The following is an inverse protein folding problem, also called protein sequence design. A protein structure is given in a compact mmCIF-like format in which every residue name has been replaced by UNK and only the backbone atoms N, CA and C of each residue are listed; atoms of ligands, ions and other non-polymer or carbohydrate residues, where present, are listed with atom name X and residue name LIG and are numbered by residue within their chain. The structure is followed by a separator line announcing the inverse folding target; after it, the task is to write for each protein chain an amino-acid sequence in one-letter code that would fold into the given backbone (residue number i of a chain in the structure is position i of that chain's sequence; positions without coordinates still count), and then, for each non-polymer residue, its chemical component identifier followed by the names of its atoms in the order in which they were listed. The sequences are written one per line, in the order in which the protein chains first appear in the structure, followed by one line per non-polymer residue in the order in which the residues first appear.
data_IF_596328246127
#
_entry.id   IF_596328246127
#
_cell.length_a   1.000
_cell.length_b   1.000
_cell.length_c   1.000
_cell.angle_alpha   90.00
_cell.angle_beta   90.00
_cell.angle_gamma   90.00
#
_symmetry.space_group_name_H-M   'P 1'
#
loop_
_entity.id
_entity.type
_entity.pdbx_description
1 polymer ?
#
# COMPACT_ATOMS: atom_id res chain seq x y z
N UNK A 1 -20.45 12.27 -16.90
CA UNK A 1 -20.44 13.96 -16.69
C UNK A 1 -19.16 14.53 -17.56
N UNK A 2 -19.65 15.56 -18.46
CA UNK A 2 -19.17 16.55 -18.74
C UNK A 2 -18.19 17.61 -18.33
N UNK A 3 -16.89 17.27 -18.16
CA UNK A 3 -16.30 18.56 -17.68
C UNK A 3 -16.13 19.70 -18.74
N UNK A 4 -17.24 19.97 -18.70
CA UNK A 4 -16.74 21.51 -19.15
C UNK A 4 -15.56 22.81 -18.26
N UNK A 5 -14.30 22.30 -19.70
CA UNK A 5 -13.01 22.94 -19.72
C UNK A 5 -13.27 24.14 -19.39
N UNK A 6 -13.06 24.59 -17.90
CA UNK A 6 -13.20 25.91 -17.59
C UNK A 6 -12.08 27.03 -17.84
N UNK A 7 -12.09 28.13 -18.32
CA UNK A 7 -10.89 28.83 -18.87
C UNK A 7 -10.04 29.09 -18.04
N UNK A 8 -8.44 28.73 -18.09
CA UNK A 8 -7.70 28.66 -17.12
C UNK A 8 -7.35 30.43 -17.20
N UNK A 9 -7.44 30.64 -15.96
CA UNK A 9 -7.30 32.42 -15.17
C UNK A 9 -5.54 32.24 -14.77
N UNK A 10 -5.40 33.39 -15.90
CA UNK A 10 -3.85 34.04 -16.10
C UNK A 10 -4.14 35.40 -15.29
N UNK A 11 -3.14 35.70 -14.53
CA UNK A 11 -2.43 37.18 -13.40
C UNK A 11 -1.17 37.39 -14.43
N UNK A 12 -1.45 38.76 -15.03
CA UNK A 12 -0.47 39.58 -15.66
C UNK A 12 -0.10 40.90 -14.83
N UNK A 13 1.04 40.31 -14.27
CA UNK A 13 1.66 41.90 -13.63
C UNK A 13 3.13 42.48 -14.16
N UNK A 14 2.57 43.68 -14.54
CA UNK A 14 3.87 44.45 -15.10
C UNK A 14 2.82 46.13 -15.27
N UNK A 15 4.26 46.91 -15.00
CA UNK A 15 3.72 48.43 -14.63
C UNK A 15 3.77 49.30 -16.13
N UNK A 16 4.42 48.64 -17.11
CA UNK A 16 3.71 48.91 -18.58
C UNK A 16 2.52 48.64 -19.25
N UNK A 17 1.68 49.46 -19.05
CA UNK A 17 0.17 49.39 -19.81
C UNK A 17 -0.06 48.67 -21.29
N UNK A 18 1.38 49.56 -21.89
CA UNK A 18 1.78 48.46 -23.33
C UNK A 18 1.78 47.14 -23.66
N UNK A 19 2.57 46.62 -22.28
CA UNK A 19 2.95 45.29 -22.55
C UNK A 19 1.67 44.59 -22.04
N UNK A 20 1.20 45.12 -21.17
CA UNK A 20 -0.35 44.35 -20.27
C UNK A 20 -1.35 44.04 -21.46
N UNK A 21 -1.57 45.30 -22.45
CA UNK A 21 -2.85 45.50 -23.47
C UNK A 21 -2.47 43.86 -24.55
N UNK A 22 -0.75 44.17 -25.26
CA UNK A 22 -0.49 43.18 -25.98
C UNK A 22 -0.46 41.69 -25.43
N UNK A 23 -0.31 41.66 -24.01
CA UNK A 23 -0.10 40.33 -23.29
C UNK A 23 -1.72 40.05 -23.15
N UNK A 24 -2.60 40.83 -22.43
CA UNK A 24 -3.91 40.78 -22.37
C UNK A 24 -4.86 40.54 -24.05
N UNK A 25 -4.26 40.98 -24.92
CA UNK A 25 -5.48 40.41 -26.19
C UNK A 25 -4.46 39.00 -26.90
N UNK A 26 -3.59 38.65 -26.35
CA UNK A 26 -2.40 37.43 -26.89
C UNK A 26 -3.99 36.52 -26.04
N UNK A 27 -3.95 36.59 -24.85
CA UNK A 27 -4.54 35.73 -23.77
C UNK A 27 -5.76 35.43 -24.73
N UNK A 28 -6.84 36.61 -24.36
CA UNK A 28 -8.02 36.85 -23.89
C UNK A 28 -8.66 36.16 -25.56
N UNK A 29 -7.15 36.63 -26.95
CA UNK A 29 -7.91 35.64 -28.35
C UNK A 29 -7.34 34.11 -27.85
N UNK A 30 -6.70 33.40 -26.94
CA UNK A 30 -6.76 31.95 -26.90
C UNK A 30 -8.22 31.44 -26.01
N UNK A 31 -8.63 32.18 -25.33
CA UNK A 31 -10.00 31.88 -24.41
C UNK A 31 -9.89 31.77 -23.02
N UNK A 32 -8.07 32.37 -22.36
CA UNK A 32 -8.21 32.65 -21.10
C UNK A 32 -8.54 33.52 -20.51
N UNK A 33 -9.27 33.84 -19.05
CA UNK A 33 -9.62 34.28 -18.23
C UNK A 33 -8.15 35.05 -17.79
N UNK A 34 -7.86 36.85 -18.08
CA UNK A 34 -7.05 37.13 -17.36
C UNK A 34 -7.68 38.27 -16.45
N UNK A 35 -6.95 38.46 -15.03
CA UNK A 35 -6.40 39.29 -14.09
C UNK A 35 -5.28 39.97 -14.36
N UNK A 36 -5.14 41.66 -14.21
CA UNK A 36 -3.91 42.49 -14.71
C UNK A 36 -3.75 43.28 -12.94
N UNK A 37 -2.58 43.21 -12.55
CA UNK A 37 -1.69 43.99 -11.69
C UNK A 37 -0.55 44.91 -12.07
N UNK A 38 -0.55 45.88 -11.64
CA UNK A 38 0.21 46.94 -12.42
C UNK A 38 1.40 47.69 -11.35
N UNK A 39 1.23 46.86 -10.56
CA UNK A 39 2.46 46.27 -9.02
C UNK A 39 2.09 45.14 -8.60
N UNK A 40 3.06 44.98 -7.92
CA UNK A 40 3.42 43.96 -7.07
C UNK A 40 2.85 43.43 -5.80
N UNK A 41 1.99 44.91 -4.74
CA UNK A 41 1.33 45.07 -3.98
C UNK A 41 -0.25 44.05 -4.51
N UNK A 42 -0.89 44.92 -5.04
CA UNK A 42 -1.82 44.57 -6.00
C UNK A 42 -2.01 43.29 -6.29
N UNK A 43 -0.90 42.32 -7.24
CA UNK A 43 -0.87 41.17 -7.37
C UNK A 43 -1.11 40.63 -6.35
N UNK A 44 -0.29 40.74 -5.57
CA UNK A 44 -0.85 40.01 -3.99
C UNK A 44 -1.75 40.02 -3.43
N UNK A 45 -2.49 41.43 -3.69
CA UNK A 45 -3.49 41.20 -3.23
C UNK A 45 -4.59 40.32 -3.48
N UNK A 46 -4.65 40.45 -5.39
CA UNK A 46 -5.18 39.42 -5.89
C UNK A 46 -5.55 38.23 -5.87
N UNK A 47 -3.84 37.59 -5.80
CA UNK A 47 -4.02 36.23 -5.32
C UNK A 47 -4.42 35.51 -3.80
N UNK A 48 -4.56 36.61 -3.40
CA UNK A 48 -5.19 36.34 -1.85
C UNK A 48 -6.43 36.28 -2.22
N UNK A 49 -7.19 37.36 -3.17
CA UNK A 49 -8.84 37.25 -3.63
C UNK A 49 -9.05 35.81 -4.38
N UNK A 50 -8.13 35.98 -5.03
CA UNK A 50 -8.47 34.98 -6.12
C UNK A 50 -7.51 33.86 -6.31
N UNK A 51 -8.23 32.46 -7.14
CA UNK A 51 -7.38 31.22 -7.75
C UNK A 51 -6.65 31.72 -9.22
N UNK A 52 -5.47 31.36 -9.57
CA UNK A 52 -4.64 31.64 -10.66
C UNK A 52 -4.16 30.37 -11.27
N UNK A 53 -4.33 30.35 -12.26
CA UNK A 53 -3.64 28.79 -13.11
C UNK A 53 -2.13 29.54 -13.22
N UNK A 54 -1.72 30.16 -13.58
CA UNK A 54 -0.60 30.88 -13.61
C UNK A 54 -0.46 32.46 -13.78
N UNK A 55 0.53 32.98 -13.22
CA UNK A 55 1.20 34.25 -13.09
C UNK A 55 2.18 34.68 -14.15
N UNK A 56 2.31 35.45 -14.69
CA UNK A 56 3.18 36.33 -15.89
C UNK A 56 3.46 37.60 -14.99
N UNK A 57 5.03 37.69 -14.74
CA UNK A 57 5.24 38.16 -13.78
C UNK A 57 6.35 39.14 -14.37
N UNK A 58 6.44 40.41 -14.48
CA UNK A 58 7.51 41.17 -14.41
C UNK A 58 8.84 41.18 -13.60
N UNK A 59 10.13 41.50 -13.62
CA UNK A 59 10.92 41.11 -12.87
C UNK A 59 10.96 42.64 -12.14
N UNK A 60 10.71 43.71 -13.55
CA UNK A 60 11.24 45.04 -13.11
C UNK A 60 9.97 46.11 -12.46
N UNK A 61 9.44 45.67 -11.46
CA UNK A 61 8.06 46.53 -11.17
C UNK A 61 8.30 47.42 -9.94
N UNK A 62 7.82 48.92 -10.13
CA UNK A 62 7.91 49.99 -8.96
C UNK A 62 7.74 49.02 -7.48
N UNK A 63 7.84 49.75 -6.34
CA UNK A 63 8.53 48.92 -4.91
C UNK A 63 8.37 47.96 -5.14
N UNK A 64 7.70 46.77 -4.40
CA UNK A 64 8.09 45.36 -4.56
C UNK A 64 9.14 44.92 -6.22
N UNK A 65 9.74 44.49 -6.14
CA UNK A 65 10.46 43.62 -7.00
C UNK A 65 9.72 42.58 -7.08
N UNK A 66 9.62 41.83 -8.77
CA UNK A 66 9.13 40.64 -8.89
C UNK A 66 9.51 39.39 -8.15
N UNK A 67 11.10 39.62 -7.97
CA UNK A 67 11.29 38.39 -7.25
C UNK A 67 10.80 38.35 -5.98
N UNK A 68 10.34 39.66 -5.15
CA UNK A 68 10.34 39.63 -4.04
C UNK A 68 8.80 39.40 -3.87
N UNK A 69 7.57 39.53 -5.02
CA UNK A 69 6.39 39.18 -5.02
C UNK A 69 6.53 37.49 -5.32
N UNK A 70 7.14 37.37 -6.28
CA UNK A 70 7.11 35.64 -6.06
C UNK A 70 7.56 34.91 -5.30
N UNK A 71 8.58 35.43 -4.10
CA UNK A 71 8.87 34.95 -3.31
C UNK A 71 7.64 34.49 -1.87
N UNK A 72 6.97 35.85 -1.94
CA UNK A 72 5.60 35.77 -1.34
C UNK A 72 4.12 34.95 -1.86
N UNK A 73 4.56 34.91 -2.79
CA UNK A 73 3.57 34.41 -3.42
C UNK A 73 3.74 32.65 -3.38
N UNK A 74 5.18 32.19 -3.59
CA UNK A 74 5.02 30.43 -3.30
C UNK A 74 5.08 30.11 -1.63
N UNK A 75 5.12 30.92 -0.56
CA UNK A 75 5.13 30.92 0.87
C UNK A 75 3.10 30.77 1.10
N UNK A 76 2.19 31.14 0.28
CA UNK A 76 1.23 31.22 0.57
C UNK A 76 0.36 30.18 0.38
N UNK A 77 -0.82 29.52 0.99
CA UNK A 77 -1.16 28.24 0.88
C UNK A 77 -2.30 28.83 -0.53
N UNK A 78 -2.42 29.22 -1.02
CA UNK A 78 -3.55 29.27 -2.26
C UNK A 78 -2.96 29.98 -3.15
N UNK A 79 -1.80 30.24 -4.05
CA UNK A 79 -0.83 30.40 -5.00
C UNK A 79 0.72 29.32 -4.59
N UNK A 80 0.73 28.50 -3.59
CA UNK A 80 2.31 28.19 -3.40
C UNK A 80 2.60 27.04 -4.26
N UNK A 81 1.79 26.56 -5.36
CA UNK A 81 1.73 25.34 -6.64
C UNK A 81 0.87 26.46 -7.46
N UNK A 82 0.77 27.55 -7.85
CA UNK A 82 0.62 28.48 -8.94
C UNK A 82 2.11 28.48 -9.57
N UNK A 83 1.86 28.00 -11.25
CA UNK A 83 3.29 28.38 -11.62
C UNK A 83 3.22 29.84 -11.87
N UNK A 84 4.62 30.02 -12.16
CA UNK A 84 4.97 32.00 -11.78
C UNK A 84 6.16 31.88 -13.12
N UNK A 85 6.03 32.55 -14.30
CA UNK A 85 6.73 32.66 -15.27
C UNK A 85 7.13 34.18 -15.40
N UNK A 86 8.31 34.52 -15.18
CA UNK A 86 8.99 36.02 -15.09
C UNK A 86 9.28 36.30 -16.53
N UNK A 87 8.42 37.57 -16.97
CA UNK A 87 8.55 38.63 -17.91
C UNK A 87 10.25 39.00 -17.65
N UNK A 88 11.11 39.22 -18.53
CA UNK A 88 12.32 40.15 -18.21
C UNK A 88 13.01 40.87 -19.61
N UNK A 89 13.18 42.34 -19.26
CA UNK A 89 13.96 42.62 -20.41
C UNK A 89 15.68 42.49 -19.47
N UNK A 90 16.07 41.66 -18.82
CA UNK A 90 17.19 41.39 -18.25
C UNK A 90 18.16 39.94 -18.89
N UNK A 91 18.73 40.05 -19.99
CA UNK A 91 19.23 38.94 -20.52
C UNK A 91 20.35 38.06 -20.46
N UNK A 92 20.76 38.80 -18.76
CA UNK A 92 22.16 38.60 -17.94
C UNK A 92 21.98 37.08 -17.37
N UNK A 93 22.63 35.65 -17.70
CA UNK A 93 22.52 34.70 -17.32
C UNK A 93 22.53 34.53 -15.55
N UNK A 94 22.81 35.31 -14.64
CA UNK A 94 23.33 35.64 -13.13
C UNK A 94 21.34 36.26 -12.76
N UNK A 95 20.47 36.27 -13.65
CA UNK A 95 19.79 37.34 -13.09
C UNK A 95 18.54 36.25 -13.48
N UNK A 96 18.60 35.86 -14.47
CA UNK A 96 17.74 34.36 -14.87
C UNK A 96 17.98 33.09 -14.08
N UNK A 97 19.19 32.89 -13.34
CA UNK A 97 19.46 31.72 -12.27
C UNK A 97 18.79 32.55 -10.75
N UNK A 98 18.76 33.51 -10.78
CA UNK A 98 18.31 34.14 -9.29
C UNK A 98 16.91 33.92 -9.22
N UNK A 99 16.16 34.20 -10.50
CA UNK A 99 14.94 34.35 -10.83
C UNK A 99 13.97 32.43 -10.88
N UNK A 100 15.40 31.78 -11.21
CA UNK A 100 14.49 29.88 -10.96
C UNK A 100 14.87 29.21 -9.95
N UNK A 101 15.73 30.27 -9.09
CA UNK A 101 16.31 29.71 -7.62
C UNK A 101 15.14 30.59 -6.36
N UNK A 102 14.38 31.42 -6.68
CA UNK A 102 12.87 32.21 -6.15
C UNK A 102 12.01 30.79 -6.01
N UNK A 103 12.33 29.82 -6.97
CA UNK A 103 10.72 28.94 -7.27
C UNK A 103 10.04 28.98 -8.22
N UNK A 104 10.40 30.11 -9.61
CA UNK A 104 10.09 30.48 -10.28
C UNK A 104 10.07 29.04 -11.66
N UNK A 105 8.98 28.53 -12.27
CA UNK A 105 9.07 27.41 -12.90
C UNK A 105 9.80 27.60 -14.58
N UNK A 106 9.61 29.52 -14.89
CA UNK A 106 10.23 29.68 -16.09
C UNK A 106 10.28 31.24 -16.12
N UNK A 107 11.08 31.54 -17.55
CA UNK A 107 11.45 32.94 -17.89
C UNK A 107 11.04 33.34 -18.76
N UNK A 108 10.47 34.42 -19.65
CA UNK A 108 10.07 35.06 -20.86
C UNK A 108 11.01 35.91 -20.94
N UNK A 109 11.94 36.46 -22.62
CA UNK A 109 12.55 37.33 -22.13
C UNK A 109 11.91 38.35 -23.26
N UNK A 110 11.86 39.71 -23.26
CA UNK A 110 11.39 40.77 -23.61
C UNK A 110 12.12 41.56 -24.69
N UNK A 111 11.77 41.34 -26.35
CA UNK A 111 10.40 41.37 -26.98
C UNK A 111 10.08 40.24 -26.76
N UNK A 112 8.56 39.31 -27.00
CA UNK A 112 8.06 38.06 -26.59
C UNK A 112 7.72 37.86 -27.70
N UNK A 113 7.52 36.60 -28.29
CA UNK A 113 6.84 36.52 -29.53
C UNK A 113 5.53 35.74 -28.88
N UNK A 114 4.40 36.10 -29.64
CA UNK A 114 3.05 35.65 -29.09
C UNK A 114 2.83 33.64 -29.12
N UNK A 115 3.72 33.10 -30.20
CA UNK A 115 4.60 31.96 -30.44
C UNK A 115 4.90 31.05 -28.56
N UNK A 116 5.88 31.89 -28.35
CA UNK A 116 6.61 31.61 -27.33
C UNK A 116 5.97 31.91 -26.47
N UNK A 117 5.46 33.03 -25.99
CA UNK A 117 4.00 33.09 -24.70
C UNK A 117 3.69 32.14 -24.66
N UNK A 118 2.65 31.74 -25.35
CA UNK A 118 1.84 30.70 -25.89
C UNK A 118 1.74 29.60 -25.47
N UNK A 119 3.05 28.74 -26.19
CA UNK A 119 3.42 27.78 -25.75
C UNK A 119 4.19 27.03 -24.46
N UNK A 120 4.76 28.46 -23.92
CA UNK A 120 4.99 28.25 -22.37
C UNK A 120 4.01 28.06 -21.39
N UNK A 121 2.48 29.25 -21.68
CA UNK A 121 1.53 28.91 -20.73
C UNK A 121 0.78 28.12 -20.86
N UNK A 122 1.14 27.37 -22.05
CA UNK A 122 -0.04 25.92 -22.46
C UNK A 122 1.41 24.54 -21.47
N UNK A 123 2.07 25.03 -21.96
CA UNK A 123 3.09 23.88 -21.14
C UNK A 123 3.02 23.94 -19.44
N UNK A 124 3.15 25.26 -18.85
CA UNK A 124 2.97 25.20 -17.22
C UNK A 124 1.58 24.53 -16.73
N UNK A 125 0.24 25.35 -17.86
CA UNK A 125 -1.12 25.03 -17.04
C UNK A 125 -0.59 23.40 -17.05
N UNK A 126 -0.29 22.75 -18.05
CA UNK A 126 -0.68 21.56 -18.84
C UNK A 126 0.27 20.56 -17.48
N UNK A 127 1.61 21.22 -17.10
CA UNK A 127 2.03 20.50 -15.73
C UNK A 127 1.34 20.58 -14.69
N UNK A 128 1.02 21.87 -14.29
CA UNK A 128 -0.13 22.04 -13.10
C UNK A 128 -0.78 21.40 -12.87
N UNK A 129 -1.87 21.00 -14.44
CA UNK A 129 -3.23 20.20 -14.19
C UNK A 129 -2.66 18.79 -13.79
N UNK A 130 -1.74 17.95 -14.82
CA UNK A 130 -1.66 16.87 -14.23
C UNK A 130 -0.91 16.27 -12.96
N UNK A 131 -0.32 17.20 -12.00
CA UNK A 131 0.11 17.10 -11.10
C UNK A 131 -0.81 16.92 -10.12
N UNK A 132 -1.78 18.09 -10.37
CA UNK A 132 -3.52 18.19 -9.24
C UNK A 132 -3.99 16.88 -9.51
N UNK A 133 -4.35 16.33 -10.98
CA UNK A 133 -4.78 15.28 -11.65
C UNK A 133 -4.06 13.57 -10.53
N UNK A 134 -2.70 13.54 -10.98
CA UNK A 134 -2.03 12.79 -9.94
C UNK A 134 -2.05 12.82 -8.27
N UNK A 135 -2.39 13.92 -7.61
CA UNK A 135 -2.52 14.43 -6.62
C UNK A 135 -3.67 13.59 -5.71
N UNK A 136 -4.78 14.15 -7.01
CA UNK A 136 -6.14 13.97 -6.42
C UNK A 136 -6.56 11.95 -6.76
N UNK A 137 -6.04 11.59 -7.60
CA UNK A 137 -5.50 10.46 -7.71
C UNK A 137 -5.09 9.68 -6.57
N UNK A 138 -3.50 9.68 -6.38
CA UNK A 138 -3.20 9.00 -5.30
C UNK A 138 -3.97 9.10 -3.60
N UNK A 139 -4.70 10.21 -3.62
CA UNK A 139 -5.41 10.30 -2.40
C UNK A 139 -6.54 9.74 -2.67
N UNK A 140 -7.67 9.35 -3.51
CA UNK A 140 -8.25 8.57 -3.87
C UNK A 140 -8.07 6.97 -3.16
N UNK A 141 -6.94 6.46 -4.07
CA UNK A 141 -6.53 5.35 -3.99
C UNK A 141 -5.93 4.92 -2.42
N UNK A 142 -5.20 5.99 -1.64
CA UNK A 142 -5.33 5.95 -0.33
C UNK A 142 -6.53 5.93 0.42
N UNK A 143 -7.29 6.60 -0.22
CA UNK A 143 -8.80 6.22 0.74
C UNK A 143 -9.52 5.09 0.85
N UNK A 144 -9.38 4.83 -0.69
CA UNK A 144 -9.98 2.95 -0.99
C UNK A 144 -9.01 2.35 -0.32
N UNK A 145 -7.62 2.17 0.22
CA UNK A 145 -6.72 1.72 0.45
C UNK A 145 -7.26 1.17 2.01
N UNK A 146 -7.26 2.33 2.78
CA UNK A 146 -7.62 2.84 4.28
C UNK A 146 -9.03 2.22 4.56
N UNK A 147 -10.29 2.04 3.64
CA UNK A 147 -11.19 1.38 3.72
C UNK A 147 -11.04 -0.49 3.36
N UNK A 148 -10.61 -0.78 2.50
CA UNK A 148 -9.84 -2.59 2.60
C UNK A 148 -9.40 -2.46 3.64
N UNK A 149 -7.98 -2.14 4.41
CA UNK A 149 -7.67 -2.29 5.68
C UNK A 149 -8.38 -2.57 7.38
N UNK A 150 -9.96 -1.53 7.21
CA UNK A 150 -10.93 -1.24 7.97
C UNK A 150 -12.00 -2.60 7.98
N UNK A 151 -11.90 -3.04 6.85
CA UNK A 151 -12.70 -4.47 6.36
C UNK A 151 -11.81 -5.71 6.54
N UNK A 152 -10.44 -5.59 6.33
CA UNK A 152 -9.37 -6.86 6.39
C UNK A 152 -9.70 -6.66 8.36
N UNK A 153 -8.94 -5.96 8.86
CA UNK A 153 -9.29 -5.86 10.24
C UNK A 153 -10.21 -6.41 11.11
N UNK A 154 -11.23 -5.92 10.53
CA UNK A 154 -12.50 -6.51 11.36
C UNK A 154 -12.92 -8.53 10.46
N UNK A 155 -12.37 -8.92 9.91
CA UNK A 155 -12.62 -10.56 9.56
C UNK A 155 -11.16 -11.05 9.48
N UNK A 156 -10.04 -11.02 9.33
CA UNK A 156 -8.89 -11.19 9.87
C UNK A 156 -8.58 -11.53 11.88
N UNK A 157 -8.78 -12.72 12.19
CA UNK A 157 -8.84 -12.96 13.38
C UNK A 157 -7.50 -13.23 14.20
N UNK A 158 -6.59 -12.06 15.16
CA UNK A 158 -6.04 -12.08 15.49
C UNK A 158 -6.06 -12.72 17.38
N UNK A 159 -7.31 -12.49 17.00
CA UNK A 159 -7.45 -12.91 18.73
C UNK A 159 -8.19 -13.85 19.44
N UNK A 160 -7.71 -15.38 19.50
CA UNK A 160 -8.36 -16.41 20.12
C UNK A 160 -9.01 -17.01 21.28
N UNK A 161 -9.98 -17.86 21.12
CA UNK A 161 -10.74 -17.58 22.85
C UNK A 161 -10.15 -18.18 23.61
N UNK A 162 -9.95 -18.13 25.00
CA UNK A 162 -9.18 -18.07 26.14
C UNK A 162 -9.33 -19.44 26.11
N UNK A 163 -8.27 -20.31 26.50
CA UNK A 163 -8.35 -21.98 27.11
C UNK A 163 -7.82 -22.26 28.16
N UNK A 164 -8.10 -23.23 28.70
CA UNK A 164 -7.20 -23.70 29.86
C UNK A 164 -6.41 -24.78 29.17
N UNK A 165 -6.64 -25.46 28.28
CA UNK A 165 -5.90 -26.45 27.40
C UNK A 165 -4.73 -25.97 26.39
N UNK A 166 -4.87 -25.11 26.03
CA UNK A 166 -3.88 -24.30 25.19
C UNK A 166 -4.10 -22.70 24.77
N UNK A 167 -2.87 -22.21 24.53
CA UNK A 167 -2.85 -20.99 24.16
C UNK A 167 -2.41 -21.16 22.60
N UNK A 168 -3.11 -19.65 22.05
CA UNK A 168 -2.86 -19.28 20.82
C UNK A 168 -1.70 -17.61 20.62
N UNK A 169 -0.76 -18.11 19.82
CA UNK A 169 -0.22 -16.52 19.71
C UNK A 169 -0.41 -16.34 18.60
N UNK A 170 -0.39 -14.58 17.81
CA UNK A 170 -0.24 -13.99 16.52
C UNK A 170 0.59 -13.44 16.16
N UNK A 171 1.06 -13.36 14.98
CA UNK A 171 1.81 -11.98 14.59
C UNK A 171 1.59 -11.61 13.58
N UNK A 172 1.10 -10.55 13.12
CA UNK A 172 0.87 -10.36 11.07
C UNK A 172 1.76 -8.79 10.90
N UNK A 173 2.13 -8.87 10.21
CA UNK A 173 2.45 -7.65 9.37
C UNK A 173 2.64 -7.94 7.88
N UNK A 174 1.65 -7.07 7.16
CA UNK A 174 1.53 -6.75 5.78
C UNK A 174 2.56 -6.29 5.54
N UNK A 175 2.66 -6.40 3.85
CA UNK A 175 3.78 -5.49 3.57
C UNK A 175 3.33 -4.18 2.97
N UNK A 176 1.88 -4.16 2.36
CA UNK A 176 1.05 -2.96 2.16
C UNK A 176 -0.12 -2.43 3.53
N UNK A 177 -0.71 -1.66 3.17
CA UNK A 177 -2.08 -1.65 3.89
C UNK A 177 -3.32 -2.38 4.33
N UNK A 178 -2.64 -3.54 3.50
CA UNK A 178 -3.69 -5.06 3.42
C UNK A 178 -2.70 -6.07 2.32
N UNK A 179 -3.07 -7.16 2.92
CA UNK A 179 -2.35 -8.60 2.78
C UNK A 179 -3.25 -9.57 2.19
N UNK A 180 -2.26 -10.46 1.15
CA UNK A 180 -3.03 -11.52 0.89
C UNK A 180 -3.19 -12.67 2.18
N UNK A 181 -2.19 -12.77 3.04
CA UNK A 181 -2.20 -13.65 4.67
C UNK A 181 -3.16 -13.73 5.12
N UNK A 182 -4.01 -15.00 5.15
CA UNK A 182 -4.99 -15.04 5.81
C UNK A 182 -4.81 -15.55 7.59
N UNK A 183 -5.69 -16.01 8.40
CA UNK A 183 -5.38 -15.93 9.64
C UNK A 183 -6.70 -16.75 10.43
N UNK A 184 -7.88 -17.66 10.15
CA UNK A 184 -9.15 -17.51 11.06
C UNK A 184 -9.49 -18.60 11.83
N UNK A 185 -10.54 -18.24 12.66
CA UNK A 185 -11.02 -19.57 13.57
C UNK A 185 -12.48 -19.46 13.44
N UNK A 186 -12.68 -20.71 13.84
CA UNK A 186 -14.34 -21.25 14.26
C UNK A 186 -13.93 -22.20 15.17
N UNK A 187 -15.13 -21.99 16.52
CA UNK A 187 -15.09 -23.40 17.73
C UNK A 187 -16.08 -23.27 17.26
N UNK A 188 -16.37 -24.97 17.55
CA UNK A 188 -17.09 -26.15 16.79
C UNK A 188 -18.06 -25.90 18.22
N UNK A 189 -19.61 -26.37 18.16
CA UNK A 189 -20.76 -26.77 19.35
C UNK A 189 -19.89 -27.85 20.17
N UNK A 190 -18.94 -29.16 19.50
CA UNK A 190 -18.50 -29.95 20.56
C UNK A 190 -17.23 -29.19 20.79
N UNK A 191 -16.90 -28.05 20.91
CA UNK A 191 -15.37 -27.36 21.61
C UNK A 191 -14.27 -27.87 20.98
N UNK A 192 -14.49 -28.28 19.40
CA UNK A 192 -13.10 -28.23 18.62
C UNK A 192 -12.92 -27.11 17.97
N UNK A 193 -11.83 -26.95 18.03
CA UNK A 193 -10.97 -25.60 17.33
C UNK A 193 -10.69 -25.53 15.68
N UNK A 194 -11.43 -25.18 14.82
CA UNK A 194 -11.03 -24.86 13.63
C UNK A 194 -9.90 -23.78 13.16
N UNK A 195 -9.39 -24.25 12.42
CA UNK A 195 -8.40 -22.98 11.99
C UNK A 195 -8.28 -23.03 10.49
N UNK A 196 -8.09 -22.26 9.82
CA UNK A 196 -7.85 -22.07 8.45
C UNK A 196 -6.69 -20.89 8.78
N UNK A 197 -5.24 -21.36 7.74
CA UNK A 197 -4.33 -20.20 7.66
C UNK A 197 -4.01 -20.57 6.22
N UNK A 198 -3.45 -19.47 5.90
CA UNK A 198 -2.76 -19.67 4.59
C UNK A 198 -2.18 -18.15 4.20
N UNK A 199 -2.03 -18.17 2.94
CA UNK A 199 -1.22 -16.65 1.62
C UNK A 199 -1.97 -16.96 0.53
N UNK A 200 -2.51 -16.49 0.15
CA UNK A 200 -3.19 -15.84 -1.36
C UNK A 200 -2.03 -15.25 -2.26
N UNK A 201 -1.90 -15.84 -2.74
CA UNK A 201 -0.68 -15.28 -4.46
C UNK A 201 -0.57 -13.85 -4.22
N UNK A 202 0.57 -12.98 -4.30
CA UNK A 202 0.41 -11.45 -4.73
C UNK A 202 0.06 -11.18 -3.60
N UNK A 203 0.24 -9.75 -3.76
CA UNK A 203 0.03 -8.77 -2.22
C UNK A 203 -1.15 -7.67 -2.80
N UNK A 204 -1.34 -6.88 -1.88
CA UNK A 204 -2.12 -5.80 -2.05
C UNK A 204 -3.93 -6.11 -1.87
N UNK A 205 -4.74 -5.25 -2.61
CA UNK A 205 -6.26 -5.59 -2.73
C UNK A 205 -6.45 -6.36 -3.57
N UNK A 206 -6.42 -7.00 -4.44
CA UNK A 206 -6.66 -8.61 -4.73
C UNK A 206 -6.36 -9.83 -4.31
N UNK A 207 -5.27 -9.37 -3.72
CA UNK A 207 -5.04 -10.88 -2.68
C UNK A 207 -6.20 -10.86 -1.83
N UNK A 208 -6.02 -9.44 -1.04
CA UNK A 208 -7.00 -9.33 0.37
C UNK A 208 -7.99 -9.75 0.01
N UNK A 209 -8.88 -9.60 -1.06
CA UNK A 209 -10.35 -9.62 -1.38
C UNK A 209 -10.30 -11.11 -1.79
N UNK A 210 -9.57 -12.02 -2.57
CA UNK A 210 -9.43 -13.26 -2.27
C UNK A 210 -9.64 -14.03 -0.99
N UNK A 211 -8.40 -13.81 -0.04
CA UNK A 211 -8.55 -13.99 1.39
C UNK A 211 -9.84 -14.28 2.44
N UNK A 212 -10.06 -12.50 2.43
CA UNK A 212 -11.67 -12.55 2.63
C UNK A 212 -12.60 -13.34 2.38
N UNK A 213 -13.10 -13.61 1.10
CA UNK A 213 -13.61 -14.63 0.36
C UNK A 213 -13.30 -16.18 0.86
N UNK A 214 -11.91 -16.34 0.96
CA UNK A 214 -11.95 -17.74 1.40
C UNK A 214 -11.73 -17.71 3.23
N UNK A 215 -11.88 -16.91 3.89
CA UNK A 215 -12.51 -16.49 5.47
C UNK A 215 -13.72 -16.21 5.34
N UNK A 216 -14.82 -16.41 4.41
CA UNK A 216 -16.25 -15.86 4.47
C UNK A 216 -17.33 -17.43 4.33
N UNK A 217 -16.05 -17.60 3.31
CA UNK A 217 -16.31 -19.54 3.02
C UNK A 217 -16.18 -20.63 3.75
N UNK A 218 -15.29 -20.06 4.76
CA UNK A 218 -14.92 -20.64 5.70
C UNK A 218 -15.62 -20.82 6.95
N UNK A 219 -16.01 -19.21 7.44
CA UNK A 219 -16.73 -19.04 8.68
C UNK A 219 -18.48 -19.65 8.57
N UNK A 220 -18.80 -19.85 6.81
CA UNK A 220 -20.50 -19.86 6.65
C UNK A 220 -20.60 -21.48 6.45
N UNK A 221 -19.53 -22.40 6.06
CA UNK A 221 -19.74 -23.55 6.01
C UNK A 221 -20.20 -24.54 7.10
N UNK A 222 -20.78 -25.36 6.55
CA UNK A 222 -21.26 -26.36 7.54
C UNK A 222 -20.01 -27.43 8.09
N UNK A 223 -18.80 -26.96 9.34
CA UNK A 223 -18.06 -27.99 9.27
C UNK A 223 -18.30 -28.74 10.53
N UNK A 224 -19.66 -29.41 10.89
CA UNK A 224 -20.03 -30.15 11.98
C UNK A 224 -19.90 -32.20 11.20
N UNK A 225 -19.94 -32.16 10.24
CA UNK A 225 -19.54 -33.66 9.35
C UNK A 225 -18.29 -33.53 9.07
N UNK A 226 -17.61 -32.50 8.02
CA UNK A 226 -16.41 -32.16 7.76
C UNK A 226 -15.23 -32.50 8.08
N UNK A 227 -14.50 -33.67 7.30
CA UNK A 227 -13.00 -33.61 7.68
C UNK A 227 -12.33 -32.35 7.30
N UNK A 228 -11.03 -32.01 7.81
CA UNK A 228 -9.94 -31.22 7.47
C UNK A 228 -9.70 -31.25 5.39
N UNK A 229 -9.37 -31.87 5.07
CA UNK A 229 -9.13 -32.18 3.64
C UNK A 229 -10.75 -31.84 2.97
N UNK A 230 -11.48 -32.21 3.04
CA UNK A 230 -13.06 -32.17 2.58
C UNK A 230 -13.46 -30.35 2.74
N UNK A 231 -12.84 -30.03 3.83
CA UNK A 231 -13.19 -28.51 4.14
C UNK A 231 -12.30 -27.90 3.28
N UNK A 232 -11.31 -28.04 2.95
CA UNK A 232 -10.61 -27.42 2.13
C UNK A 232 -10.69 -27.62 0.67
N UNK A 233 -11.56 -29.09 -0.04
CA UNK A 233 -11.90 -29.32 -1.29
C UNK A 233 -13.10 -28.49 -1.09
N UNK A 234 -14.39 -28.57 -0.41
CA UNK A 234 -15.32 -26.94 -0.28
C UNK A 234 -15.04 -25.79 -0.44
N UNK A 235 -14.03 -24.88 -0.01
CA UNK A 235 -13.53 -23.98 -0.14
C UNK A 235 -12.78 -23.86 -1.61
N UNK A 236 -11.79 -24.98 -1.84
CA UNK A 236 -11.84 -24.47 -3.43
C UNK A 236 -12.77 -24.87 -4.28
N UNK A 237 -13.96 -25.88 -4.53
CA UNK A 237 -14.98 -26.07 -5.63
C UNK A 237 -15.59 -24.47 -5.01
N UNK A 238 -15.81 -23.63 -3.84
CA UNK A 238 -16.74 -22.65 -4.34
C UNK A 238 -15.83 -21.50 -4.67
N UNK A 239 -14.59 -21.54 -4.03
CA UNK A 239 -13.80 -20.39 -5.06
C UNK A 239 -13.49 -20.62 -6.56
N UNK A 240 -13.47 -21.21 -7.09
CA UNK A 240 -12.71 -21.86 -8.28
C UNK A 240 -13.24 -21.04 -9.55
N UNK A 241 -14.79 -21.27 -9.41
CA UNK A 241 -15.37 -20.49 -10.26
C UNK A 241 -15.47 -18.91 -10.30
N UNK A 242 -15.26 -18.59 -8.98
CA UNK A 242 -14.97 -17.06 -8.74
C UNK A 242 -13.59 -16.71 -9.26
N UNK A 243 -12.79 -16.89 -8.62
CA UNK A 243 -11.69 -16.65 -8.87
C UNK A 243 -10.75 -17.76 -10.05
N UNK A 244 -9.85 -16.96 -11.04
CA UNK A 244 -8.88 -17.48 -12.27
C UNK A 244 -7.52 -16.73 -11.85
N UNK A 245 -7.57 -15.99 -11.07
CA UNK A 245 -5.82 -15.15 -11.47
C UNK A 245 -5.07 -15.33 -10.07
N UNK A 246 -5.79 -15.89 -9.01
CA UNK A 246 -4.86 -16.08 -7.73
C UNK A 246 -5.32 -17.45 -7.60
N UNK A 247 -4.37 -18.08 -6.85
CA UNK A 247 -4.39 -19.08 -6.08
C UNK A 247 -4.24 -19.08 -4.67
N UNK A 248 -4.28 -19.77 -3.31
CA UNK A 248 -4.24 -19.98 -2.13
C UNK A 248 -3.54 -20.87 -1.79
N UNK A 249 -2.34 -20.60 -1.10
CA UNK A 249 -1.44 -21.90 0.08
C UNK A 249 -2.22 -22.19 1.31
N UNK A 250 -2.83 -23.65 1.53
CA UNK A 250 -3.41 -23.41 2.53
C UNK A 250 -3.32 -24.42 3.52
N UNK A 251 -3.64 -24.49 4.55
CA UNK A 251 -3.38 -25.23 5.97
C UNK A 251 -4.42 -25.54 6.66
N UNK A 252 -5.76 -26.56 6.83
CA UNK A 252 -6.46 -26.43 7.47
C UNK A 252 -6.44 -27.04 8.99
N UNK A 253 -6.38 -27.11 10.10
CA UNK A 253 -6.46 -27.52 11.50
C UNK A 253 -7.68 -27.93 12.16
N UNK A 254 -7.94 -28.82 12.99
CA UNK A 254 -9.08 -29.23 13.71
C UNK A 254 -7.82 -29.87 15.00
N UNK A 255 -8.54 -28.94 16.11
CA UNK A 255 -7.67 -29.32 17.27
C UNK A 255 -9.01 -29.72 18.50
N UNK A 256 -8.68 -31.23 18.43
CA UNK A 256 -9.69 -31.56 19.43
C UNK A 256 -8.82 -31.60 20.90
N UNK A 257 -9.21 -30.30 21.82
CA UNK A 257 -8.35 -30.19 23.17
C UNK A 257 -8.57 -31.29 23.91
N UNK A 258 -9.91 -31.90 24.37
CA UNK A 258 -10.02 -32.97 24.72
C UNK A 258 -9.60 -34.11 24.80
N UNK A 259 -8.84 -34.68 23.56
CA UNK A 259 -8.57 -35.86 22.95
C UNK A 259 -6.64 -35.46 22.91
N UNK A 260 -6.10 -33.96 22.76
CA UNK A 260 -5.08 -33.61 22.54
C UNK A 260 -4.53 -34.35 21.14
N UNK A 261 -5.57 -34.26 19.75
CA UNK A 261 -6.06 -34.86 18.73
C UNK A 261 -6.13 -33.45 17.90
N UNK A 262 -4.78 -33.37 16.88
CA UNK A 262 -4.45 -32.51 16.13
C UNK A 262 -4.81 -33.05 14.74
N UNK A 263 -5.81 -33.03 14.23
CA UNK A 263 -5.96 -33.23 12.61
C UNK A 263 -6.03 -31.89 11.79
N UNK A 264 -5.58 -32.44 10.73
CA UNK A 264 -5.13 -31.60 9.58
C UNK A 264 -4.96 -32.15 8.08
N UNK A 265 -4.93 -30.94 7.16
CA UNK A 265 -4.78 -31.14 5.73
C UNK A 265 -4.44 -29.47 5.45
N UNK A 266 -3.60 -29.68 4.00
CA UNK A 266 -2.85 -28.68 3.20
C UNK A 266 -3.13 -28.72 1.82
N UNK A 267 -3.06 -27.43 1.05
CA UNK A 267 -3.21 -27.49 0.13
C UNK A 267 -1.91 -26.17 -0.41
N UNK A 268 -0.84 -27.12 -0.85
CA UNK A 268 0.31 -26.24 -1.49
C UNK A 268 1.11 -25.36 -0.93
N UNK A 269 0.56 -25.40 0.94
CA UNK A 269 1.08 -24.37 1.70
C UNK A 269 2.75 -25.89 2.50
N UNK A 270 3.74 -24.40 2.61
CA UNK A 270 4.77 -25.07 3.08
C UNK A 270 4.78 -25.67 4.46
N UNK A 271 5.46 -26.53 5.00
CA UNK A 271 5.77 -27.61 6.29
C UNK A 271 5.30 -26.84 7.30
N UNK A 272 4.13 -27.21 7.96
CA UNK A 272 4.40 -26.27 9.59
C UNK A 272 5.58 -27.37 10.82
N UNK A 273 5.74 -26.79 11.59
CA UNK A 273 6.73 -27.29 13.01
C UNK A 273 6.00 -27.34 13.94
N UNK A 274 6.06 -28.49 14.28
CA UNK A 274 6.04 -29.20 15.85
C UNK A 274 7.23 -29.28 16.53
N UNK A 275 7.18 -28.49 17.50
CA UNK A 275 8.64 -28.12 18.28
C UNK A 275 8.03 -29.49 19.95
N UNK A 276 8.67 -30.44 19.98
CA UNK A 276 8.54 -31.46 20.99
C UNK A 276 10.02 -31.30 21.46
N UNK A 277 10.28 -31.10 22.68
CA UNK A 277 11.31 -31.58 23.34
C UNK A 277 12.49 -30.90 23.05
N UNK A 278 12.05 -29.33 22.28
CA UNK A 278 13.33 -28.54 21.54
C UNK A 278 13.86 -29.12 20.36
N UNK A 279 12.73 -30.32 19.68
CA UNK A 279 13.14 -30.51 18.31
C UNK A 279 11.96 -30.06 17.63
N UNK A 280 12.74 -29.68 16.18
CA UNK A 280 10.91 -29.42 14.96
C UNK A 280 11.18 -30.38 14.36
N UNK A 281 9.94 -30.98 14.30
CA UNK A 281 9.32 -31.66 13.37
C UNK A 281 8.51 -31.20 12.04
N UNK A 282 9.15 -31.34 11.24
CA UNK A 282 8.29 -31.28 10.13
C UNK A 282 6.57 -31.76 9.87
N UNK A 283 5.63 -31.24 9.94
CA UNK A 283 4.42 -31.66 9.59
C UNK A 283 3.57 -31.22 8.55
N UNK A 284 3.40 -32.07 7.04
CA UNK A 284 3.12 -31.67 6.01
C UNK A 284 3.08 -32.34 5.00
N UNK A 285 2.01 -32.26 3.97
CA UNK A 285 3.06 -32.93 2.60
C UNK A 285 3.02 -31.93 1.88
N UNK A 286 3.28 -32.37 0.37
CA UNK A 286 3.31 -31.45 -0.75
C UNK A 286 2.37 -31.89 -1.41
N UNK A 287 1.72 -30.43 -1.63
CA UNK A 287 0.55 -30.70 -2.78
C UNK A 287 0.27 -29.67 -3.77
N UNK A 288 -1.06 -29.43 -4.39
CA UNK A 288 -0.90 -27.47 -5.14
C UNK A 288 -1.86 -27.26 -4.49
N UNK A 289 -1.62 -25.86 -3.97
CA UNK A 289 -2.57 -24.61 -4.06
C UNK A 289 -3.90 -24.75 -4.39
N UNK A 290 -4.75 -24.29 -3.66
CA UNK A 290 -6.12 -23.97 -3.96
C UNK A 290 -6.50 -23.04 -5.10
N UNK A 291 -7.31 -23.91 -6.14
CA UNK A 291 -7.56 -22.82 -7.67
C UNK A 291 -6.16 -23.08 -8.25
N UNK A 292 -5.25 -23.69 -7.97
CA UNK A 292 -3.88 -23.06 -9.01
C UNK A 292 -4.21 -24.47 -10.24
N UNK A 293 -4.79 -25.64 -10.43
CA UNK A 293 -5.23 -26.43 -11.14
C UNK A 293 -6.60 -27.31 -10.79
N UNK A 294 -7.66 -26.48 -10.90
CA UNK A 294 -9.13 -26.94 -10.28
C UNK A 294 -9.33 -28.35 -10.03
N UNK A 295 -8.73 -29.28 -11.46
CA UNK A 295 -9.18 -30.85 -11.54
C UNK A 295 -8.61 -31.49 -10.76
N UNK A 296 -7.31 -30.69 -10.29
CA UNK A 296 -6.17 -32.10 -9.71
C UNK A 296 -6.03 -31.58 -8.16
N UNK A 297 -6.53 -30.94 -7.29
CA UNK A 297 -6.40 -30.61 -6.38
C UNK A 297 -6.60 -32.62 -5.39
N UNK A 298 -5.64 -32.97 -4.21
CA UNK A 298 -5.12 -33.52 -3.86
C UNK A 298 -4.99 -33.39 -2.82
N UNK A 299 -5.84 -33.31 -1.73
CA UNK A 299 -5.66 -33.20 -0.07
C UNK A 299 -5.64 -33.93 0.98
N UNK A 300 -5.35 -34.53 1.78
CA UNK A 300 -5.56 -35.75 2.40
C UNK A 300 -4.99 -35.57 3.98
N UNK A 301 -6.45 -36.31 4.60
CA UNK A 301 -5.90 -35.63 6.41
C UNK A 301 -5.06 -36.52 6.89
N UNK A 302 -4.34 -35.71 7.74
CA UNK A 302 -3.15 -36.32 8.91
C UNK A 302 -3.48 -36.01 10.24
N UNK A 303 -3.40 -36.77 11.05
CA UNK A 303 -3.74 -36.92 12.44
C UNK A 303 -2.55 -37.07 13.05
N UNK A 304 -1.93 -36.16 14.27
CA UNK A 304 -1.03 -35.90 14.98
C UNK A 304 -1.40 -35.97 16.34
N UNK A 305 -1.03 -37.05 17.57
CA UNK A 305 -1.22 -36.37 18.77
C UNK A 305 -0.26 -36.05 19.51
N UNK A 306 -0.53 -34.48 20.37
CA UNK A 306 0.08 -33.66 20.81
C UNK A 306 0.08 -34.20 22.48
N UNK A 307 1.41 -33.39 22.87
CA UNK A 307 1.52 -33.13 24.42
C UNK A 307 1.73 -32.38 24.99
N UNK A 308 1.73 -32.07 26.54
CA UNK A 308 2.07 -30.63 27.29
C UNK A 308 3.03 -30.34 26.91
N UNK A 309 2.85 -28.88 26.37
CA UNK A 309 4.13 -28.18 26.34
C UNK A 309 5.12 -28.33 24.59
N UNK A 310 4.10 -29.07 23.56
CA UNK A 310 3.99 -28.76 22.60
C UNK A 310 3.85 -27.97 22.16
N UNK A 311 4.87 -27.21 20.75
CA UNK A 311 4.31 -26.06 20.13
C UNK A 311 4.34 -26.42 18.78
N UNK A 312 2.70 -26.08 18.05
CA UNK A 312 2.82 -26.04 16.70
C UNK A 312 2.87 -24.37 16.23
N UNK A 313 3.73 -24.36 15.23
CA UNK A 313 3.84 -23.00 14.39
C UNK A 313 3.74 -23.49 13.10
N UNK A 314 2.92 -22.35 12.63
CA UNK A 314 2.89 -22.27 11.57
C UNK A 314 3.20 -20.45 10.80
N UNK A 315 3.42 -20.29 9.86
CA UNK A 315 4.13 -19.24 9.26
C UNK A 315 3.93 -19.31 7.60
N UNK A 316 4.03 -18.02 7.29
CA UNK A 316 4.01 -17.75 5.33
C UNK A 316 5.16 -17.70 4.61
N UNK A 317 5.18 -17.43 3.50
CA UNK A 317 5.99 -17.66 3.13
C UNK A 317 7.28 -16.41 2.97
N UNK A 318 6.65 -15.09 3.74
CA UNK A 318 6.93 -13.86 3.60
C UNK A 318 8.23 -14.20 5.30
N UNK A 319 7.88 -15.27 5.95
CA UNK A 319 8.75 -15.22 6.70
C UNK A 319 10.38 -15.88 6.27
N UNK A 320 10.36 -16.34 5.14
CA UNK A 320 11.83 -17.14 4.72
C UNK A 320 12.04 -16.95 3.02
N UNK A 321 10.91 -16.43 2.33
CA UNK A 321 11.21 -15.61 0.84
C UNK A 321 11.69 -14.09 0.99
N UNK A 322 12.15 -13.99 2.02
CA UNK A 322 12.41 -12.27 1.85
C UNK A 322 14.25 -12.37 1.28
N UNK A 323 14.04 -11.52 0.25
CA UNK A 323 15.37 -11.08 -0.06
C UNK A 323 16.29 -9.67 1.22
N UNK A 324 17.61 -10.09 1.17
CA UNK A 324 18.81 -8.72 1.29
C UNK A 324 19.07 -7.86 0.53
N UNK A 325 19.79 -6.70 0.81
CA UNK A 325 19.99 -5.74 -0.10
C UNK A 325 20.99 -6.08 -1.27
N UNK A 326 21.19 -7.49 -1.20
CA UNK A 326 21.85 -7.92 -2.53
C UNK A 326 21.28 -9.17 -3.01
N UNK A 327 20.15 -9.19 -3.12
CA UNK A 327 19.10 -10.00 -3.32
C UNK A 327 18.96 -11.05 -3.29
N UNK A 328 19.91 -11.55 -2.07
CA UNK A 328 20.22 -12.93 -1.91
C UNK A 328 18.85 -13.20 -0.58
N UNK A 329 18.27 -14.39 -1.28
CA UNK A 329 17.10 -15.04 0.03
C UNK A 329 17.49 -15.60 1.41
N UNK A 330 16.71 -15.39 2.70
CA UNK A 330 16.65 -15.89 3.84
C UNK A 330 17.11 -17.95 3.33
N UNK A 331 15.84 -17.76 2.88
CA UNK A 331 15.78 -19.49 2.38
C UNK A 331 15.10 -20.61 3.95
N UNK A 332 14.62 -21.30 2.99
CA UNK A 332 14.15 -22.41 4.28
C UNK A 332 15.27 -23.21 5.27
N UNK A 333 16.20 -22.87 4.75
CA UNK A 333 17.19 -24.01 5.92
C UNK A 333 18.17 -22.92 6.92
N UNK A 334 18.00 -21.41 6.23
CA UNK A 334 18.53 -20.64 7.26
C UNK A 334 17.32 -19.92 8.54
N UNK A 335 16.19 -20.12 7.60
CA UNK A 335 14.64 -19.90 8.47
C UNK A 335 15.12 -20.84 9.60
N UNK A 336 14.72 -22.45 9.43
CA UNK A 336 14.88 -23.26 10.29
C UNK A 336 15.65 -23.35 11.34
N UNK A 337 16.98 -22.80 10.94
CA UNK A 337 18.07 -22.45 11.87
C UNK A 337 18.08 -21.44 12.94
N UNK A 338 16.99 -20.45 12.31
CA UNK A 338 16.91 -19.49 12.91
C UNK A 338 16.17 -19.61 14.01
N UNK A 339 14.81 -20.93 13.97
CA UNK A 339 14.22 -21.02 14.26
C UNK A 339 14.67 -21.76 15.68
N UNK A 340 15.81 -22.91 15.17
CA UNK A 340 16.33 -23.65 16.24
C UNK A 340 16.89 -22.83 17.44
N UNK A 341 17.81 -21.75 17.12
CA UNK A 341 18.27 -21.12 17.89
C UNK A 341 17.45 -20.35 19.03
N UNK A 342 15.84 -20.14 18.88
CA UNK A 342 14.88 -19.57 19.51
C UNK A 342 14.05 -20.01 20.10
N UNK A 343 13.94 -21.71 20.09
CA UNK A 343 13.12 -22.35 20.35
C UNK A 343 12.83 -22.21 21.97
N UNK A 344 14.00 -22.15 22.92
CA UNK A 344 13.88 -21.80 24.36
C UNK A 344 13.21 -20.76 25.04
N UNK A 345 12.95 -19.84 24.06
CA UNK A 345 12.11 -18.53 24.30
C UNK A 345 10.44 -18.76 25.13
N UNK A 346 10.32 -17.76 25.29
CA UNK A 346 9.01 -18.49 25.57
C UNK A 346 7.85 -17.45 24.46
N UNK A 347 6.98 -18.29 24.69
CA UNK A 347 5.91 -18.08 22.85
C UNK A 347 5.98 -16.64 22.63
N UNK A 348 5.60 -15.92 23.34
CA UNK A 348 5.39 -14.38 22.60
C UNK A 348 6.68 -13.65 22.15
N UNK A 349 7.90 -14.12 23.23
CA UNK A 349 9.08 -13.62 22.99
C UNK A 349 9.96 -14.13 21.58
N UNK A 350 9.58 -15.73 21.35
CA UNK A 350 9.80 -16.69 20.66
C UNK A 350 9.23 -15.62 18.96
N UNK A 351 7.75 -15.22 18.96
CA UNK A 351 7.28 -14.77 17.94
C UNK A 351 8.16 -13.34 17.72
N UNK A 352 7.89 -12.22 18.45
CA UNK A 352 8.28 -11.47 18.06
C UNK A 352 10.18 -11.46 17.92
N UNK A 353 10.91 -12.55 18.48
CA UNK A 353 12.21 -12.57 17.83
C UNK A 353 12.18 -13.13 16.98
N UNK A 354 11.72 -13.48 16.27
CA UNK A 354 11.61 -14.69 14.98
C UNK A 354 11.28 -13.27 13.85
N UNK A 355 10.25 -12.95 13.66
CA UNK A 355 10.02 -11.38 13.34
C UNK A 355 10.92 -10.68 13.10
N UNK A 356 11.49 -10.00 14.06
CA UNK A 356 13.00 -8.80 14.42
C UNK A 356 13.79 -9.65 13.69
N UNK A 357 14.60 -10.53 13.54
CA UNK A 357 15.53 -11.17 12.73
C UNK A 357 15.24 -11.32 11.26
N UNK A 358 13.77 -11.60 11.26
CA UNK A 358 14.06 -11.78 9.37
C UNK A 358 14.11 -10.25 8.93
N UNK A 359 13.11 -9.31 9.84
CA UNK A 359 13.19 -7.87 8.99
C UNK A 359 14.42 -6.98 9.10
N UNK A 360 15.77 -7.71 10.33
CA UNK A 360 17.05 -7.13 10.23
C UNK A 360 17.41 -7.86 9.03
N UNK A 361 17.65 -9.04 8.73
CA UNK A 361 18.03 -9.62 7.56
C UNK A 361 17.86 -8.45 5.97
N UNK A 362 16.45 -8.26 6.49
CA UNK A 362 15.75 -7.56 4.93
C UNK A 362 16.20 -5.74 4.65
N UNK A 363 17.05 -5.35 5.67
CA UNK A 363 17.06 -4.08 6.18
C UNK A 363 15.72 -3.67 7.12
N UNK A 364 14.99 -3.92 7.13
CA UNK A 364 13.99 -3.48 7.77
C UNK A 364 12.81 -3.35 6.75
N UNK A 365 13.24 -3.57 5.69
CA UNK A 365 11.68 -3.80 4.52
C UNK A 365 10.90 -5.08 4.27
N UNK A 366 9.42 -4.93 4.47
CA UNK A 366 8.71 -6.24 4.36
C UNK A 366 9.02 -6.26 2.84
N UNK A 367 8.86 -7.60 2.85
CA UNK A 367 8.89 -8.05 1.11
C UNK A 367 7.86 -8.86 0.64
N UNK A 368 6.86 -9.31 1.73
CA UNK A 368 5.93 -9.92 1.48
C UNK A 368 5.10 -9.84 2.96
N UNK A 369 3.52 -10.47 2.87
CA UNK A 369 3.01 -10.58 3.85
C UNK A 369 3.94 -11.51 5.02
N UNK A 370 3.96 -10.94 6.35
CA UNK A 370 4.57 -11.68 7.27
C UNK A 370 3.85 -12.18 8.59
N UNK A 371 2.98 -13.43 8.43
CA UNK A 371 1.98 -14.32 9.27
C UNK A 371 2.53 -15.16 9.98
N UNK A 372 2.72 -15.41 11.47
CA UNK A 372 3.06 -16.63 12.12
C UNK A 372 1.20 -16.54 13.07
N UNK A 373 1.38 -17.92 13.53
CA UNK A 373 0.45 -18.67 14.32
C UNK A 373 1.23 -19.86 15.19
N UNK A 374 1.10 -19.48 16.58
CA UNK A 374 1.79 -20.20 17.23
C UNK A 374 0.80 -21.02 18.69
N UNK A 375 0.68 -21.88 18.36
CA UNK A 375 -0.59 -23.20 19.57
C UNK A 375 0.61 -23.59 19.70
N UNK A 376 0.22 -23.52 21.21
CA UNK A 376 0.90 -23.68 22.57
C UNK A 376 0.55 -24.74 23.62
N UNK A 377 0.78 -26.06 23.72
CA UNK A 377 -0.46 -26.88 24.54
C UNK A 377 -0.37 -26.99 25.76
N UNK A 378 -0.98 -27.03 27.03
CA UNK A 378 -0.82 -26.87 28.37
C UNK A 378 -0.47 -28.22 29.13
#
# INVERSE_FOLDING_TARGET
MVHTKQAAKILVVDDNETNIEIITHILLGQGYEVAVAYDGEYALELAEALDFDLILLDILLPGLSGLEVAKRLLVRDRSKNTPILFLSALNETSDIVKGLETGAVDYITKPFQETEILARIRTHIKIKTLEKERIDLLQAIQKDLELAKANQENLVTFQFPPSPLYQIYTSYKPMDLVGGDLITYDLLPSGDLDILFGDVTGHGIAAAMVSLMAIITFKTMDKSFLAPSESLYWIHNTLTPLISTHFISAIYLRYKAEENLLSYSMAGHHNMFLIRDKKIIKLGTKGFCLMMFPDQLNTENQDQFLESGDRLFLFSDGMFEVPNEKEEYLGDQNFQSLIESRIHLPSKEFLESVQKEVLSFSGGKVADDMTMLLLEIK
#
